data_IF_379029696412
#
_entry.id   IF_379029696412
#
_cell.length_a   1.000
_cell.length_b   1.000
_cell.length_c   1.000
_cell.angle_alpha   90.00
_cell.angle_beta   90.00
_cell.angle_gamma   90.00
#
_symmetry.space_group_name_H-M   'P 1'
#
loop_
_entity.id
_entity.type
_entity.pdbx_description
1 polymer ?
#
# COMPACT_ATOMS: atom_id res chain seq x y z
N UNK A 1 -0.79 -10.47 -11.84
CA UNK A 1 0.49 -11.03 -11.56
C UNK A 1 0.13 -12.05 -9.84
N UNK A 2 0.63 -12.93 -10.12
CA UNK A 2 0.68 -14.29 -9.24
C UNK A 2 1.84 -13.65 -8.50
N UNK A 3 2.11 -12.43 -7.11
CA UNK A 3 3.35 -12.62 -6.49
C UNK A 3 3.18 -13.66 -5.72
N UNK A 4 4.30 -14.55 -5.66
CA UNK A 4 4.95 -16.28 -4.89
C UNK A 4 5.72 -14.67 -3.73
N UNK A 5 4.58 -14.76 -2.54
CA UNK A 5 5.31 -14.15 -1.20
C UNK A 5 6.38 -15.06 -0.60
N UNK A 6 6.14 -16.33 -0.79
CA UNK A 6 6.45 -17.63 0.21
C UNK A 6 8.21 -17.47 0.09
N UNK A 7 8.56 -17.05 -1.19
CA UNK A 7 10.36 -16.68 -1.02
C UNK A 7 10.72 -15.57 -0.47
N UNK A 8 10.25 -14.64 -0.67
CA UNK A 8 10.68 -13.09 -0.18
C UNK A 8 10.21 -12.96 0.93
N UNK A 9 9.55 -13.40 1.33
CA UNK A 9 8.76 -13.41 3.26
C UNK A 9 8.99 -13.64 3.94
N UNK A 10 9.47 -12.53 5.04
CA UNK A 10 9.83 -12.87 6.50
C UNK A 10 8.45 -13.92 7.13
N UNK A 11 8.47 -14.77 8.31
CA UNK A 11 7.37 -15.64 8.24
C UNK A 11 6.62 -14.64 8.83
N UNK A 12 7.04 -13.97 9.71
CA UNK A 12 6.19 -12.69 10.41
C UNK A 12 5.09 -12.17 9.60
N UNK A 13 5.33 -11.62 8.11
CA UNK A 13 4.55 -11.30 7.67
C UNK A 13 3.60 -12.19 6.73
N UNK A 14 4.13 -13.89 6.37
CA UNK A 14 3.62 -14.91 5.77
C UNK A 14 2.26 -14.66 6.71
N UNK A 15 2.63 -14.74 8.17
CA UNK A 15 1.24 -15.34 9.43
C UNK A 15 0.37 -14.09 9.00
N UNK A 16 0.61 -12.46 8.74
CA UNK A 16 -0.31 -11.63 8.65
C UNK A 16 -0.98 -12.14 7.38
N UNK A 17 -0.60 -12.13 6.24
CA UNK A 17 -0.82 -12.76 4.84
C UNK A 17 -1.60 -13.85 4.98
N UNK A 18 -1.35 -14.36 5.59
CA UNK A 18 -2.19 -15.84 5.91
C UNK A 18 -3.55 -15.46 6.44
N UNK A 19 -3.38 -14.82 7.63
CA UNK A 19 -4.80 -14.81 8.68
C UNK A 19 -5.57 -13.86 7.81
N UNK A 20 -5.48 -13.00 6.82
CA UNK A 20 -6.08 -11.50 6.05
C UNK A 20 -6.60 -12.68 4.89
N UNK A 21 -6.02 -13.16 4.26
CA UNK A 21 -6.63 -14.24 3.32
C UNK A 21 -7.73 -15.65 3.68
N UNK A 22 -6.93 -15.89 5.14
CA UNK A 22 -8.00 -17.71 5.21
C UNK A 22 -9.36 -17.14 6.38
N UNK A 23 -8.80 -16.24 7.33
CA UNK A 23 -9.71 -16.09 8.41
C UNK A 23 -10.24 -14.42 8.05
N UNK A 24 -9.93 -13.77 7.35
CA UNK A 24 -11.02 -12.81 7.22
C UNK A 24 -11.36 -12.51 5.41
N UNK A 25 -11.13 -13.66 4.62
CA UNK A 25 -11.61 -13.98 3.45
C UNK A 25 -11.30 -12.77 2.42
N UNK A 26 -10.18 -11.82 2.37
CA UNK A 26 -10.14 -11.03 1.58
C UNK A 26 -9.38 -10.98 0.39
N UNK A 27 -10.15 -10.63 -1.01
CA UNK A 27 -9.44 -10.90 -2.12
C UNK A 27 -7.66 -11.21 -2.41
N UNK A 28 -7.59 -11.90 -3.09
CA UNK A 28 -6.03 -12.11 -3.80
C UNK A 28 -6.05 -10.53 -3.80
N UNK A 29 -5.98 -9.57 -4.49
CA UNK A 29 -5.89 -8.13 -4.48
C UNK A 29 -5.46 -7.29 -3.41
N UNK A 30 -6.23 -7.54 -2.74
CA UNK A 30 -6.23 -6.58 -1.16
C UNK A 30 -4.84 -7.70 -0.34
N UNK A 31 -4.84 -8.67 -0.36
CA UNK A 31 -3.54 -9.48 0.43
C UNK A 31 -2.00 -8.90 -0.35
N UNK A 32 -2.46 -9.18 -2.04
CA UNK A 32 -1.27 -8.57 -2.45
C UNK A 32 -0.70 -7.04 -2.30
N UNK A 33 -1.71 -6.18 -2.26
CA UNK A 33 -1.48 -4.65 -1.92
C UNK A 33 -0.73 -4.67 -0.44
N UNK A 34 -1.37 -5.67 0.61
CA UNK A 34 -0.67 -5.43 1.91
C UNK A 34 0.73 -6.21 2.33
N UNK A 35 0.92 -7.36 0.89
CA UNK A 35 2.02 -7.72 0.79
C UNK A 35 3.38 -7.00 0.38
N UNK A 36 2.98 -5.69 -1.13
CA UNK A 36 3.57 -4.77 -1.79
C UNK A 36 4.20 -3.67 0.03
N UNK A 37 3.16 -2.96 0.32
CA UNK A 37 2.94 -2.23 1.07
C UNK A 37 3.93 -2.31 2.44
N UNK A 38 4.23 -3.54 2.69
CA UNK A 38 4.73 -3.98 3.89
C UNK A 38 5.85 -4.32 3.71
N UNK A 39 6.49 -5.03 2.59
CA UNK A 39 7.52 -5.49 2.05
C UNK A 39 8.29 -3.56 1.63
N UNK A 40 7.80 -2.57 0.94
CA UNK A 40 8.33 -1.75 0.68
C UNK A 40 8.52 -0.81 2.20
N UNK A 41 8.21 -1.08 3.48
CA UNK A 41 8.20 -0.31 4.38
C UNK A 41 9.42 -1.07 5.65
N UNK A 42 9.00 -2.38 5.35
CA UNK A 42 10.37 -3.44 5.98
C UNK A 42 11.83 -2.74 4.97
N UNK A 43 11.80 -2.99 3.62
CA UNK A 43 12.71 -2.41 2.89
C UNK A 43 13.24 -0.89 3.58
N UNK A 44 12.27 0.22 3.28
CA UNK A 44 12.94 1.52 3.96
C UNK A 44 13.61 1.45 5.37
N UNK A 45 12.73 0.80 6.30
CA UNK A 45 13.29 0.57 7.38
C UNK A 45 14.91 -0.40 7.40
N UNK A 46 15.10 -1.29 7.04
CA UNK A 46 16.13 -1.97 7.19
C UNK A 46 17.37 -0.57 6.11
N UNK A 47 16.50 -0.34 5.01
CA UNK A 47 17.62 0.78 4.05
C UNK A 47 18.66 1.89 4.76
N UNK A 48 17.18 2.64 5.64
CA UNK A 48 17.38 4.06 6.50
C UNK A 48 18.26 3.62 7.68
N UNK A 49 18.01 2.26 8.32
CA UNK A 49 19.00 1.79 9.90
C UNK A 49 20.73 1.90 9.46
N UNK A 50 20.59 1.11 8.47
CA UNK A 50 22.21 0.25 7.69
C UNK A 50 22.68 1.33 6.59
N UNK A 51 23.67 2.61 7.09
CA UNK A 51 24.47 3.33 6.13
C UNK A 51 24.80 2.47 5.02
N UNK A 52 25.60 0.86 5.09
CA UNK A 52 25.88 0.18 4.18
C UNK A 52 24.88 -0.56 3.13
N UNK A 53 23.75 -0.49 3.23
CA UNK A 53 22.41 -0.61 2.41
C UNK A 53 22.33 0.31 1.74
N UNK A 54 22.54 1.76 2.53
CA UNK A 54 22.08 3.25 1.50
C UNK A 54 23.33 3.33 -0.07
N UNK A 55 24.01 2.48 -0.02
CA UNK A 55 25.00 2.20 -1.36
C UNK A 55 24.30 1.23 -2.43
N UNK A 56 23.23 0.72 -2.15
CA UNK A 56 22.35 -0.12 -3.31
C UNK A 56 20.95 0.57 -2.91
N UNK A 57 19.93 0.26 -4.40
CA UNK A 57 18.19 0.60 -4.52
C UNK A 57 17.47 0.35 -2.98
N UNK A 58 17.15 0.84 -2.28
CA UNK A 58 16.18 0.26 -1.43
C UNK A 58 15.15 -0.66 -2.23
N UNK A 59 15.15 -0.70 -3.23
CA UNK A 59 13.77 -2.22 -3.66
C UNK A 59 14.73 -3.33 -3.87
N UNK A 60 16.10 -3.39 -3.41
CA UNK A 60 17.35 -4.64 -3.71
C UNK A 60 17.33 -5.02 -2.11
N UNK A 61 16.47 -4.45 -1.57
CA UNK A 61 17.13 -4.66 0.15
C UNK A 61 16.27 -6.39 0.68
N UNK A 62 16.93 -7.17 1.12
CA UNK A 62 16.25 -8.14 1.18
C UNK A 62 15.53 -8.03 2.48
N UNK A 63 14.25 -8.10 2.97
CA UNK A 63 13.70 -8.70 3.86
C UNK A 63 13.40 -9.81 4.89
N UNK A 64 14.05 -10.77 4.33
CA UNK A 64 13.72 -12.67 4.68
C UNK A 64 13.91 -12.49 6.01
N UNK A 65 15.01 -11.51 6.51
CA UNK A 65 15.58 -12.17 8.31
C UNK A 65 14.57 -10.63 8.74
N UNK A 66 13.32 -9.94 8.69
CA UNK A 66 12.49 -9.17 9.51
C UNK A 66 12.14 -10.37 10.46
N UNK A 67 12.26 -10.13 11.57
CA UNK A 67 11.96 -10.49 12.81
C UNK A 67 11.06 -10.29 13.60
N UNK A 68 10.29 -10.50 15.18
CA UNK A 68 9.66 -9.68 15.59
C UNK A 68 10.51 -8.71 16.51
N UNK A 69 11.60 -9.31 17.37
CA UNK A 69 12.37 -7.95 17.66
C UNK A 69 12.83 -6.84 16.28
N UNK A 70 12.68 -6.90 15.31
CA UNK A 70 13.12 -6.26 14.31
C UNK A 70 11.37 -4.91 14.27
N UNK A 71 10.41 -5.80 14.21
CA UNK A 71 9.23 -4.65 14.00
C UNK A 71 8.83 -4.17 15.37
N UNK A 72 9.29 -4.97 16.62
CA UNK A 72 8.91 -4.40 17.99
C UNK A 72 9.73 -3.15 18.30
N UNK A 73 11.21 -2.97 17.61
CA UNK A 73 12.01 -1.77 17.86
C UNK A 73 11.20 -0.64 16.97
N UNK A 74 11.00 -1.15 16.30
CA UNK A 74 9.91 0.16 15.11
C UNK A 74 9.54 1.27 16.19
N UNK A 75 9.76 2.69 15.65
CA UNK A 75 9.64 3.82 16.63
C UNK A 75 8.66 4.84 15.67
N UNK A 76 7.71 5.59 16.51
CA UNK A 76 6.88 6.72 15.81
C UNK A 76 7.76 7.54 14.53
N UNK A 77 9.11 7.81 15.20
CA UNK A 77 9.99 8.68 14.24
C UNK A 77 10.19 8.02 13.09
N UNK A 78 10.30 6.92 13.18
CA UNK A 78 10.49 5.95 11.86
C UNK A 78 9.51 5.63 10.88
N UNK A 79 8.06 5.66 11.45
CA UNK A 79 7.45 5.77 10.90
C UNK A 79 6.76 7.30 10.36
N UNK A 80 7.15 8.42 10.79
CA UNK A 80 7.15 9.55 10.26
C UNK A 80 7.90 9.92 9.07
N UNK A 81 9.39 9.46 9.59
CA UNK A 81 10.25 9.54 8.23
C UNK A 81 10.24 8.68 7.06
N UNK A 82 9.10 7.14 7.47
CA UNK A 82 8.67 6.61 6.13
C UNK A 82 7.60 7.43 5.52
N UNK A 83 7.12 7.86 5.73
CA UNK A 83 5.80 9.31 5.66
C UNK A 83 6.39 10.23 4.65
N UNK A 84 7.46 10.67 5.12
CA UNK A 84 7.91 11.70 4.48
C UNK A 84 8.66 11.58 3.64
N UNK A 85 8.95 10.12 3.21
CA UNK A 85 9.98 9.55 1.93
C UNK A 85 8.90 9.11 0.97
N UNK A 86 7.68 8.71 1.09
CA UNK A 86 6.59 8.41 0.92
C UNK A 86 6.53 10.02 0.10
N UNK A 87 6.26 10.67 0.90
CA UNK A 87 5.74 12.58 0.43
C UNK A 87 6.18 12.85 -0.79
N UNK A 88 7.89 13.22 -0.72
CA UNK A 88 8.47 13.82 -1.34
C UNK A 88 9.98 13.07 -2.62
N UNK A 89 10.60 11.68 -1.53
CA UNK A 89 11.29 11.15 -2.24
C UNK A 89 11.10 10.01 -3.04
N UNK A 90 10.23 9.64 -2.84
CA UNK A 90 10.13 8.19 -3.70
C UNK A 90 9.74 8.62 -4.87
N UNK A 91 10.71 7.70 -5.83
CA UNK A 91 10.14 7.71 -7.44
C UNK A 91 9.20 7.35 -7.96
N UNK A 92 8.07 7.70 -8.84
CA UNK A 92 7.18 7.24 -9.33
C UNK A 92 7.70 6.58 -10.89
N UNK A 93 7.09 5.56 -11.22
CA UNK A 93 7.65 5.11 -12.56
C UNK A 93 9.09 5.34 -13.13
N UNK A 94 10.11 4.92 -12.34
CA UNK A 94 11.70 5.26 -12.69
C UNK A 94 12.11 5.24 -14.18
N UNK A 95 11.13 4.02 -15.11
CA UNK A 95 11.48 4.06 -16.48
C UNK A 95 10.63 4.53 -17.33
N UNK A 96 10.18 5.68 -17.25
CA UNK A 96 8.91 6.68 -17.39
C UNK A 96 9.15 8.10 -17.90
N UNK A 97 9.17 8.48 -19.38
CA UNK A 97 9.59 9.99 -19.11
C UNK A 97 9.13 11.31 -18.32
N UNK A 98 7.69 10.34 -17.57
CA UNK A 98 6.85 11.05 -16.93
C UNK A 98 7.15 10.63 -15.22
N UNK A 99 8.60 10.69 -15.04
CA UNK A 99 9.03 10.39 -13.30
C UNK A 99 8.51 11.61 -12.36
N UNK A 100 7.77 11.12 -11.57
CA UNK A 100 7.18 12.34 -10.59
C UNK A 100 7.84 11.37 -8.85
N UNK A 101 7.99 12.72 -8.62
CA UNK A 101 8.54 12.25 -6.86
C UNK A 101 7.67 12.38 -5.94
N UNK A 102 6.94 11.49 -4.70
CA UNK A 102 6.22 11.31 -4.13
C UNK A 102 4.75 10.84 -4.54
N UNK A 103 4.39 10.44 -3.27
CA UNK A 103 2.82 9.78 -3.35
C UNK A 103 1.83 10.97 -3.25
N UNK A 104 0.65 10.33 -3.85
CA UNK A 104 -0.97 11.18 -3.68
C UNK A 104 -0.83 10.87 -1.83
N UNK A 105 -1.96 12.00 -1.72
CA UNK A 105 -2.32 11.75 0.19
C UNK A 105 -3.01 10.79 0.40
N UNK A 106 -4.04 9.89 -0.87
CA UNK A 106 -4.69 9.05 -0.76
C UNK A 106 -3.89 7.73 -0.92
N UNK A 107 -2.72 7.72 -1.73
CA UNK A 107 -1.99 6.62 -1.65
C UNK A 107 -0.87 5.87 -0.63
N UNK A 108 -0.53 7.42 0.05
CA UNK A 108 -0.04 7.73 1.75
C UNK A 108 -1.14 6.73 2.78
N UNK A 109 -2.15 7.06 2.76
CA UNK A 109 -3.39 6.81 3.60
C UNK A 109 -3.32 5.52 3.82
N UNK A 110 -3.40 5.02 2.00
CA UNK A 110 -3.16 3.40 2.39
C UNK A 110 -2.49 2.66 2.59
N UNK A 111 -0.98 3.08 2.36
CA UNK A 111 0.13 2.59 3.20
C UNK A 111 0.09 2.34 4.79
N UNK A 112 -0.61 3.63 5.07
CA UNK A 112 -0.15 3.92 6.60
C UNK A 112 -1.58 3.00 7.10
N UNK A 113 -2.77 2.67 6.41
CA UNK A 113 -4.00 1.65 7.20
C UNK A 113 -3.49 0.17 6.48
N UNK A 114 -2.49 -0.11 5.77
CA UNK A 114 -1.89 -1.31 5.97
C UNK A 114 -0.93 -1.48 7.10
N UNK A 115 -0.03 -0.63 7.49
CA UNK A 115 0.98 -0.77 8.69
C UNK A 115 0.34 -0.83 10.09
N UNK A 116 -1.01 -0.16 10.13
CA UNK A 116 -2.07 -0.18 11.13
C UNK A 116 -2.79 -1.39 11.64
N UNK A 117 -2.55 -1.94 10.06
CA UNK A 117 -3.32 -2.96 10.06
C UNK A 117 -2.68 -4.24 10.59
N UNK A 118 -1.11 -4.10 9.90
CA UNK A 118 -0.21 -5.61 10.53
C UNK A 118 0.28 -4.91 11.90
N UNK A 119 0.47 -3.98 12.53
CA UNK A 119 0.60 -3.77 14.13
C UNK A 119 -0.40 -4.31 15.01
N UNK A 120 -1.77 -3.70 14.52
CA UNK A 120 -2.81 -4.29 15.14
C UNK A 120 -3.61 -5.82 15.43
N UNK A 121 -2.80 -6.40 14.11
CA UNK A 121 -2.91 -7.93 14.18
C UNK A 121 -1.65 -8.49 15.41
N UNK A 122 -0.78 -7.81 15.35
CA UNK A 122 0.68 -8.14 16.17
C UNK A 122 0.12 -7.99 17.72
N UNK A 123 -0.43 -6.46 17.86
CA UNK A 123 -0.96 -6.54 18.98
C UNK A 123 -2.12 -6.86 19.58
N UNK A 124 -2.98 -7.31 18.49
CA UNK A 124 -4.65 -7.51 19.22
C UNK A 124 -4.63 -8.44 19.13
N UNK A 125 -4.43 -9.23 18.35
CA UNK A 125 -4.72 -10.86 17.84
C UNK A 125 -3.80 -11.94 18.02
N UNK A 126 -2.94 -11.73 17.66
CA UNK A 126 -1.66 -12.65 18.03
C UNK A 126 -0.92 -12.67 19.59
N UNK A 127 -1.09 -11.08 20.14
CA UNK A 127 -0.35 -10.59 21.06
C UNK A 127 1.38 -11.06 21.18
N UNK A 128 1.69 -10.62 20.11
CA UNK A 128 3.32 -10.76 20.05
C UNK A 128 4.19 -9.82 20.85
N UNK A 129 3.30 -8.53 20.51
CA UNK A 129 3.63 -7.30 20.33
C UNK A 129 2.58 -6.24 21.42
N UNK A 130 2.73 -5.89 22.58
CA UNK A 130 2.45 -4.86 24.03
C UNK A 130 2.43 -3.66 23.58
N UNK A 131 3.14 -2.95 22.59
CA UNK A 131 3.22 -1.59 22.18
C UNK A 131 3.05 -1.17 20.77
N UNK A 132 2.13 -0.64 20.12
CA UNK A 132 2.11 -0.37 18.61
C UNK A 132 2.36 0.90 18.47
N UNK A 133 3.67 0.98 17.67
CA UNK A 133 4.01 2.25 16.93
C UNK A 133 3.26 3.40 16.29
N UNK A 134 2.15 2.76 15.36
CA UNK A 134 1.07 4.00 14.98
C UNK A 134 -0.08 4.06 15.40
N UNK A 135 -0.51 3.60 16.58
CA UNK A 135 -2.09 3.35 16.90
C UNK A 135 -2.52 4.88 16.94
N UNK A 136 -2.06 6.10 17.33
CA UNK A 136 -1.86 7.52 17.67
C UNK A 136 -1.52 8.30 16.59
N UNK A 137 -1.38 8.17 15.19
CA UNK A 137 -0.93 8.62 13.76
C UNK A 137 -1.95 8.56 13.46
N UNK A 138 -2.06 10.18 13.00
CA UNK A 138 -3.10 10.66 11.83
C UNK A 138 -3.25 10.31 10.62
N UNK A 139 -3.88 10.15 9.92
CA UNK A 139 -4.14 9.75 8.46
C UNK A 139 -4.24 10.85 7.80
N UNK A 140 -3.49 11.27 7.04
CA UNK A 140 -3.36 12.24 5.61
C UNK A 140 -4.87 12.69 5.22
N UNK A 141 -5.02 13.86 5.25
CA UNK A 141 -6.05 14.53 4.63
C UNK A 141 -6.60 14.09 3.68
N UNK A 142 -7.66 13.71 3.22
CA UNK A 142 -7.73 14.02 1.81
C UNK A 142 -8.73 14.71 1.33
N UNK A 143 -8.49 15.21 0.44
CA UNK A 143 -9.62 16.57 -0.28
C UNK A 143 -10.74 15.59 -0.49
N UNK A 144 -12.01 16.19 0.24
CA UNK A 144 -13.10 15.60 -0.48
C UNK A 144 -13.43 16.59 -2.06
N UNK A 145 -13.68 15.58 -3.04
CA UNK A 145 -13.82 15.98 -4.44
C UNK A 145 -15.48 15.77 -4.78
N UNK A 146 -16.43 16.81 -4.70
CA UNK A 146 -17.85 16.42 -5.36
C UNK A 146 -17.57 15.84 -6.06
N UNK A 147 -18.33 14.59 -6.32
CA UNK A 147 -18.59 13.83 -8.00
C UNK A 147 -19.06 15.23 -9.15
N UNK A 148 -18.44 14.50 -9.59
CA UNK A 148 -19.15 15.23 -10.89
C UNK A 148 -20.12 14.59 -11.84
N UNK A 149 -21.58 15.14 -11.65
CA UNK A 149 -22.53 14.39 -12.10
C UNK A 149 -22.27 15.08 -13.73
N UNK A 150 -22.61 13.95 -14.62
CA UNK A 150 -23.40 14.79 -16.09
C UNK A 150 -24.64 15.19 -15.52
N UNK A 151 -24.73 16.72 -16.86
CA UNK A 151 -26.18 16.91 -16.73
C UNK A 151 -27.32 15.58 -17.78
N UNK A 152 -28.36 15.77 -17.73
CA UNK A 152 -28.84 14.94 -18.56
C UNK A 152 -28.65 15.18 -20.36
N UNK A 153 -28.46 16.32 -20.77
CA UNK A 153 -28.17 16.35 -22.17
C UNK A 153 -26.71 16.43 -22.59
N UNK A 154 -25.49 15.85 -21.25
CA UNK A 154 -24.53 15.51 -21.23
C UNK A 154 -24.33 13.73 -21.45
N UNK A 155 -25.51 13.03 -20.60
CA UNK A 155 -25.47 11.66 -20.08
C UNK A 155 -26.31 11.41 -21.57
N UNK A 156 -27.32 11.94 -22.51
CA UNK A 156 -28.45 11.58 -23.36
C UNK A 156 -26.50 11.29 -24.70
N UNK A 157 -25.95 12.61 -24.71
CA UNK A 157 -25.37 12.69 -25.59
C UNK A 157 -24.12 11.70 -25.57
N UNK A 158 -23.67 10.92 -24.54
CA UNK A 158 -22.81 10.13 -24.10
C UNK A 158 -23.28 8.68 -24.56
N UNK A 159 -24.62 8.56 -24.26
CA UNK A 159 -25.15 7.25 -24.98
C UNK A 159 -25.10 6.73 -26.11
N UNK A 160 -25.37 8.20 -26.50
CA UNK A 160 -25.44 8.73 -28.72
C UNK A 160 -24.02 8.34 -29.02
N UNK A 161 -23.00 8.64 -28.60
CA UNK A 161 -21.97 8.87 -28.73
C UNK A 161 -21.46 7.35 -28.22
N UNK A 162 -21.91 6.31 -27.97
CA UNK A 162 -21.53 4.79 -28.19
C UNK A 162 -21.55 3.98 -28.93
N UNK A 163 -20.69 4.03 -29.91
CA UNK A 163 -20.44 2.94 -31.19
C UNK A 163 -19.51 2.18 -31.27
N UNK A 164 -19.37 1.19 -32.48
CA UNK A 164 -18.24 0.54 -32.83
C UNK A 164 -18.39 -1.21 -32.34
N UNK A 165 -17.53 -2.14 -32.46
CA UNK A 165 -18.05 -3.52 -32.47
C UNK A 165 -18.73 -3.98 -31.06
N UNK A 166 -18.47 -3.15 -29.86
CA UNK A 166 -18.69 -3.70 -28.86
C UNK A 166 -20.12 -2.73 -28.14
N UNK A 167 -20.51 -1.95 -28.80
CA UNK A 167 -22.28 -1.35 -28.66
C UNK A 167 -23.19 -1.22 -27.37
N UNK A 168 -23.60 -2.52 -27.53
CA UNK A 168 -24.42 -3.00 -26.84
C UNK A 168 -24.12 -3.72 -25.56
N UNK A 169 -22.88 -3.91 -25.09
CA UNK A 169 -22.19 -4.29 -24.11
C UNK A 169 -21.70 -2.88 -23.25
N UNK A 170 -21.32 -2.04 -24.68
CA UNK A 170 -21.11 -0.52 -23.59
C UNK A 170 -22.52 0.18 -23.30
N UNK A 171 -23.31 -0.27 -23.95
CA UNK A 171 -24.33 0.92 -23.54
C UNK A 171 -25.19 0.13 -22.39
N UNK A 172 -25.34 -1.33 -22.03
CA UNK A 172 -25.61 -2.01 -20.98
C UNK A 172 -24.72 -1.84 -19.87
N UNK A 173 -23.55 -1.37 -19.53
CA UNK A 173 -22.60 -0.53 -18.60
C UNK A 173 -23.01 0.65 -18.18
N UNK A 174 -23.50 1.41 -19.28
CA UNK A 174 -23.78 3.10 -18.91
C UNK A 174 -25.30 3.14 -18.39
N UNK A 175 -26.31 2.44 -18.76
CA UNK A 175 -27.40 2.57 -18.88
C UNK A 175 -27.87 1.60 -17.61
#
# INVERSE_FOLDING_TARGET
MNTDYRTDSPEILLDFLSYHETIKAHSQRTVDEYYLDLRNFFRYLKWSRDPALQEQPMDAVDIRDVDLPFVGAVTLSEVYAYMAYLSRDRVLHPNSDRSAKGLSPASRARKLATIRSFYGYLCNKVHKLDHNPVKDIDAPKLKKTLPRYLTLDESISLLESVDGPNRERDLCILT
#
